data_IF_124989010893
#
_entry.id   IF_124989010893
#
_cell.length_a   1.000
_cell.length_b   1.000
_cell.length_c   1.000
_cell.angle_alpha   90.00
_cell.angle_beta   90.00
_cell.angle_gamma   90.00
#
_symmetry.space_group_name_H-M   'P 1'
#
loop_
_entity.id
_entity.type
_entity.pdbx_description
1 polymer ?
#
# COMPACT_ATOMS: atom_id res chain seq x y z
N UNK A 1 -0.25 7.74 -1.25
CA UNK A 1 0.74 8.60 -0.15
C UNK A 1 1.96 8.58 -0.51
N UNK A 2 2.77 9.55 -0.22
CA UNK A 2 4.22 9.24 -0.77
C UNK A 2 5.07 9.49 1.03
N UNK A 3 4.35 9.65 1.88
CA UNK A 3 5.27 10.34 3.09
C UNK A 3 4.56 9.16 4.61
N UNK A 4 4.37 8.23 4.59
CA UNK A 4 3.98 7.53 5.43
C UNK A 4 4.51 5.88 5.04
N UNK A 5 5.03 5.25 6.35
CA UNK A 5 5.51 4.35 6.22
C UNK A 5 4.16 2.81 6.35
N UNK A 6 4.19 2.03 6.30
CA UNK A 6 3.82 0.83 6.82
C UNK A 6 2.69 0.73 7.80
N UNK A 7 1.82 0.62 8.26
CA UNK A 7 1.13 0.55 9.47
C UNK A 7 0.92 2.09 9.86
N UNK A 8 0.57 2.38 8.99
CA UNK A 8 0.42 4.45 9.51
C UNK A 8 1.17 5.09 10.02
N UNK A 9 2.70 4.87 9.91
CA UNK A 9 3.63 5.13 11.21
C UNK A 9 4.21 6.82 9.86
N UNK A 10 4.36 7.32 10.63
CA UNK A 10 5.01 8.94 9.80
C UNK A 10 6.23 8.63 9.49
N UNK A 11 6.68 8.99 8.21
CA UNK A 11 7.90 8.73 7.65
C UNK A 11 9.02 9.68 8.40
N UNK A 12 8.70 11.29 8.16
CA UNK A 12 9.48 12.12 9.32
C UNK A 12 10.20 11.36 10.43
N UNK A 13 9.40 10.55 11.23
CA UNK A 13 9.55 10.41 12.88
C UNK A 13 10.78 9.57 12.40
N UNK A 14 12.46 9.54 13.21
CA UNK A 14 13.11 9.13 13.04
C UNK A 14 12.85 7.63 14.00
N UNK A 15 12.18 7.76 15.27
CA UNK A 15 11.62 6.39 15.63
C UNK A 15 10.93 5.54 14.90
N UNK A 16 9.99 5.90 14.27
CA UNK A 16 9.11 4.93 13.22
C UNK A 16 10.07 4.77 12.28
N UNK A 17 10.90 5.46 11.71
CA UNK A 17 11.90 4.75 10.94
C UNK A 17 13.22 3.97 10.80
N UNK A 18 13.33 3.99 12.71
CA UNK A 18 13.84 3.27 13.12
C UNK A 18 13.45 1.76 13.44
N UNK A 19 12.04 1.60 13.98
CA UNK A 19 11.62 0.36 14.13
C UNK A 19 10.98 -0.11 12.80
N UNK A 20 10.61 0.20 12.13
CA UNK A 20 10.61 -0.40 10.67
C UNK A 20 12.12 -1.18 10.25
N UNK A 21 12.78 -0.03 10.09
CA UNK A 21 14.12 -0.20 9.90
C UNK A 21 15.07 -1.97 10.70
N UNK A 22 14.36 -1.96 11.71
CA UNK A 22 14.83 -2.91 12.62
C UNK A 22 13.58 -4.23 12.04
N UNK A 23 12.58 -4.11 12.03
CA UNK A 23 11.63 -5.20 11.58
C UNK A 23 12.15 -5.89 10.34
N UNK A 24 12.31 -5.18 9.47
CA UNK A 24 12.83 -5.98 8.46
C UNK A 24 14.04 -5.90 8.30
N UNK A 25 14.68 -5.95 9.22
CA UNK A 25 16.43 -5.90 9.40
C UNK A 25 17.25 -5.20 8.36
N UNK A 26 16.72 -4.62 8.11
CA UNK A 26 17.42 -3.30 7.16
C UNK A 26 17.93 -2.46 7.55
N UNK A 27 19.43 -1.75 6.87
CA UNK A 27 20.10 -0.90 7.83
C UNK A 27 19.79 0.81 7.61
N UNK A 28 18.74 1.29 7.08
CA UNK A 28 17.88 2.23 6.38
C UNK A 28 17.12 2.29 5.80
N UNK A 29 15.96 2.41 6.12
CA UNK A 29 14.61 2.96 5.54
C UNK A 29 14.65 4.69 5.14
N UNK A 30 14.51 5.09 3.97
CA UNK A 30 14.50 6.69 3.55
C UNK A 30 13.99 7.79 4.61
N UNK A 31 14.37 9.00 4.76
CA UNK A 31 13.95 9.73 5.83
C UNK A 31 13.58 11.23 5.32
N UNK A 32 13.31 10.93 3.52
CA UNK A 32 12.38 12.07 2.40
C UNK A 32 11.23 11.05 2.05
N UNK A 33 9.69 12.00 1.83
CA UNK A 33 8.54 11.63 1.05
C UNK A 33 9.18 10.97 -0.48
N UNK A 34 8.76 9.80 -0.77
CA UNK A 34 8.77 9.72 -2.22
C UNK A 34 7.88 11.22 -2.81
N UNK A 35 8.10 11.28 -4.44
CA UNK A 35 7.19 12.25 -4.95
C UNK A 35 5.94 12.06 -5.53
N UNK A 36 4.69 12.94 -4.80
CA UNK A 36 3.37 12.62 -5.25
C UNK A 36 3.18 12.63 -6.97
N UNK A 37 2.09 11.63 -7.01
CA UNK A 37 1.87 11.34 -8.66
C UNK A 37 1.91 12.41 -9.63
N UNK A 38 1.64 14.01 -9.22
CA UNK A 38 1.47 14.70 -10.60
C UNK A 38 3.25 15.20 -10.23
N UNK A 39 4.47 14.87 -9.79
CA UNK A 39 5.15 15.58 -9.47
C UNK A 39 6.45 14.47 -9.61
N UNK A 40 5.83 12.85 -9.46
CA UNK A 40 6.14 11.88 -10.05
C UNK A 40 6.35 12.17 -11.55
N UNK A 41 4.92 12.28 -12.27
CA UNK A 41 5.35 12.05 -13.55
C UNK A 41 5.94 13.70 -14.20
N UNK A 42 6.20 14.91 -13.16
CA UNK A 42 6.58 15.95 -13.95
C UNK A 42 8.73 15.75 -13.78
N UNK A 43 8.31 14.98 -13.04
CA UNK A 43 9.65 14.33 -13.02
C UNK A 43 10.41 13.52 -13.90
N UNK A 44 9.31 12.59 -14.01
CA UNK A 44 9.34 11.50 -15.44
C UNK A 44 9.85 12.15 -16.31
N UNK A 45 8.82 13.16 -17.23
CA UNK A 45 9.26 14.44 -18.24
C UNK A 45 10.72 14.95 -17.80
N UNK A 46 11.24 15.60 -16.96
CA UNK A 46 12.45 15.85 -16.53
C UNK A 46 13.59 15.14 -16.96
N UNK A 47 13.39 13.95 -17.53
CA UNK A 47 13.87 12.84 -17.05
C UNK A 47 15.25 12.41 -15.85
N UNK A 48 14.17 13.20 -14.61
CA UNK A 48 14.88 12.15 -13.63
C UNK A 48 14.35 10.96 -12.83
N UNK A 49 13.10 10.20 -13.07
CA UNK A 49 12.83 9.32 -13.02
C UNK A 49 13.24 8.55 -14.27
N UNK A 50 13.74 7.07 -14.49
CA UNK A 50 14.06 6.67 -16.10
C UNK A 50 12.98 5.15 -15.76
N UNK A 51 12.22 4.54 -15.27
CA UNK A 51 11.90 3.45 -14.65
C UNK A 51 10.45 4.19 -13.82
N UNK A 52 9.19 3.26 -14.27
CA UNK A 52 8.06 3.38 -14.00
C UNK A 52 7.63 1.99 -13.94
N UNK A 53 7.22 1.59 -13.00
CA UNK A 53 5.86 0.44 -12.67
C UNK A 53 4.58 0.68 -11.73
N UNK A 54 4.02 0.76 -13.11
CA UNK A 54 2.54 1.47 -12.90
C UNK A 54 1.59 0.01 -12.45
N UNK A 55 1.21 -0.03 -11.16
CA UNK A 55 0.33 -1.32 -10.71
C UNK A 55 -1.31 -1.05 -10.73
N UNK A 56 -2.42 -2.00 -11.49
CA UNK A 56 -3.76 -1.58 -11.38
C UNK A 56 -4.10 -0.37 -11.33
N UNK A 57 -3.45 0.84 -11.82
CA UNK A 57 -4.06 1.68 -12.38
C UNK A 57 -4.16 2.61 -13.67
N UNK A 58 -4.85 3.42 -14.23
CA UNK A 58 -4.74 4.17 -15.55
C UNK A 58 -4.36 5.10 -15.57
N UNK A 59 -3.48 5.90 -15.00
CA UNK A 59 -2.80 7.54 -15.32
C UNK A 59 -2.85 8.27 -16.28
N UNK A 60 -2.65 7.49 -17.77
CA UNK A 60 -2.75 8.11 -19.01
C UNK A 60 -4.34 8.75 -18.81
N UNK A 61 -5.29 8.23 -18.38
CA UNK A 61 -7.14 9.01 -17.98
C UNK A 61 -6.90 9.48 -16.66
N UNK A 62 -6.96 9.37 -15.39
CA UNK A 62 -7.12 9.32 -14.84
C UNK A 62 -6.72 10.43 -14.02
N UNK A 63 -5.55 10.91 -14.01
CA UNK A 63 -4.30 12.19 -13.37
C UNK A 63 -4.99 13.28 -14.46
N UNK A 64 -5.11 14.70 -13.45
CA UNK A 64 -4.95 15.39 -13.98
C UNK A 64 -3.48 15.72 -14.78
N UNK A 65 -3.68 16.79 -16.41
CA UNK A 65 -3.20 17.01 -16.82
C UNK A 65 -2.77 15.56 -17.93
N UNK A 66 -3.91 14.87 -18.08
CA UNK A 66 -3.40 13.33 -18.36
C UNK A 66 -2.57 13.03 -19.82
N UNK A 67 -2.77 14.49 -20.66
CA UNK A 67 -2.04 14.66 -21.88
C UNK A 67 -0.30 14.73 -21.49
N UNK A 68 0.14 15.11 -20.45
CA UNK A 68 1.11 14.96 -20.17
C UNK A 68 1.70 13.87 -19.55
N UNK A 69 0.87 13.46 -18.62
CA UNK A 69 1.02 12.08 -18.59
C UNK A 69 1.32 11.10 -19.36
N UNK A 70 0.69 11.06 -20.34
CA UNK A 70 0.67 10.06 -21.35
C UNK A 70 2.31 10.25 -22.31
N UNK A 71 2.36 11.72 -22.48
CA UNK A 71 3.84 12.10 -23.07
C UNK A 71 4.68 11.60 -22.14
N UNK A 72 4.38 11.73 -20.67
CA UNK A 72 5.85 11.07 -19.77
C UNK A 72 5.91 9.86 -19.33
N UNK A 73 5.32 9.04 -19.95
CA UNK A 73 5.11 7.34 -19.58
C UNK A 73 5.91 7.05 -20.98
N UNK A 74 5.46 7.49 -22.00
CA UNK A 74 5.61 7.48 -23.56
C UNK A 74 7.11 7.75 -23.81
N UNK A 75 7.73 8.67 -22.96
CA UNK A 75 9.03 8.53 -23.24
C UNK A 75 9.88 8.32 -21.59
N UNK A 76 9.28 7.70 -21.16
CA UNK A 76 10.34 6.97 -19.81
C UNK A 76 11.03 5.93 -20.98
N UNK A 77 12.05 5.93 -20.50
CA UNK A 77 13.10 5.31 -20.60
C UNK A 77 12.41 3.11 -20.14
N UNK A 78 12.05 3.04 -19.34
CA UNK A 78 11.62 1.63 -19.02
C UNK A 78 10.18 1.96 -18.07
N UNK A 79 9.11 1.46 -18.57
CA UNK A 79 7.67 1.83 -18.11
C UNK A 79 7.67 -0.26 -18.20
N UNK A 80 7.06 -0.56 -16.60
CA UNK A 80 6.28 -1.66 -16.62
C UNK A 80 5.11 -1.26 -16.41
N UNK A 81 3.90 -2.12 -17.05
CA UNK A 81 2.70 -2.08 -15.97
C UNK A 81 1.95 -3.46 -15.90
N UNK A 82 1.58 -3.62 -14.49
CA UNK A 82 0.77 -4.56 -14.12
C UNK A 82 -0.62 -4.21 -14.10
N UNK A 83 -1.65 -4.74 -14.82
CA UNK A 83 -3.21 -4.89 -15.12
C UNK A 83 -3.70 -5.88 -15.81
N UNK A 84 -4.34 -5.98 -15.61
CA UNK A 84 -5.73 -6.99 -15.71
C UNK A 84 -5.95 -7.24 -17.65
N UNK A 85 -5.48 -6.64 -18.17
CA UNK A 85 -5.80 -5.84 -19.52
C UNK A 85 -4.78 -5.15 -20.48
N UNK A 86 -4.75 -5.67 -21.54
CA UNK A 86 -3.97 -4.96 -22.33
C UNK A 86 -4.11 -3.57 -22.71
N UNK A 87 -5.42 -3.32 -22.80
CA UNK A 87 -6.43 -2.31 -23.68
C UNK A 87 -6.58 -0.91 -22.57
N UNK A 88 -5.87 -0.96 -21.69
CA UNK A 88 -5.99 0.48 -21.34
C UNK A 88 -4.74 1.33 -21.50
N UNK A 89 -5.13 2.92 -21.85
CA UNK A 89 -4.37 3.39 -22.71
C UNK A 89 -2.71 3.57 -21.55
N UNK A 90 -2.81 3.59 -20.30
CA UNK A 90 -1.24 3.23 -19.79
C UNK A 90 -0.82 1.95 -20.05
N UNK A 91 -1.57 0.75 -19.75
CA UNK A 91 -0.81 -0.28 -20.48
C UNK A 91 -0.30 -0.60 -22.33
N UNK A 92 -1.04 0.09 -22.97
CA UNK A 92 -0.61 0.35 -24.47
C UNK A 92 0.86 0.85 -24.57
N UNK A 93 1.36 2.05 -23.60
CA UNK A 93 2.54 2.56 -23.37
C UNK A 93 3.84 2.05 -22.58
N UNK A 94 3.03 0.89 -21.76
CA UNK A 94 4.02 -0.08 -21.24
C UNK A 94 5.14 -0.52 -22.37
N UNK A 95 6.87 -0.95 -21.96
CA UNK A 95 7.86 -1.82 -22.33
C UNK A 95 7.49 -3.14 -22.10
N UNK A 96 7.01 -3.18 -20.87
CA UNK A 96 6.22 -4.65 -20.46
C UNK A 96 5.06 -5.03 -19.49
N UNK A 97 4.84 -5.88 -20.20
CA UNK A 97 2.93 -5.81 -19.77
C UNK A 97 3.14 -7.17 -18.70
N UNK A 98 2.85 -7.06 -17.46
CA UNK A 98 3.06 -8.17 -16.57
C UNK A 98 1.56 -8.34 -16.18
N UNK A 99 0.81 -9.66 -16.65
CA UNK A 99 -0.67 -9.92 -16.49
C UNK A 99 -1.12 -10.35 -15.32
N UNK A 100 -1.88 -9.16 -14.44
CA UNK A 100 -2.14 -9.40 -12.99
C UNK A 100 -3.44 -9.91 -12.88
N UNK A 101 -4.06 -10.92 -11.97
CA UNK A 101 -4.93 -11.23 -11.78
C UNK A 101 -6.04 -10.32 -11.53
N UNK A 102 -7.41 -10.41 -11.17
CA UNK A 102 -8.81 -9.22 -11.03
C UNK A 102 -9.00 -9.61 -9.78
N UNK A 103 -9.99 -9.00 -9.40
CA UNK A 103 -10.57 -9.13 -7.92
C UNK A 103 -10.92 -10.38 -7.37
N UNK A 104 -11.78 -11.15 -8.42
CA UNK A 104 -12.11 -12.27 -8.48
C UNK A 104 -11.47 -13.88 -8.26
N UNK A 105 -10.09 -13.42 -8.97
CA UNK A 105 -9.19 -14.36 -8.86
C UNK A 105 -8.13 -14.66 -7.93
N UNK A 106 -7.96 -13.70 -7.06
CA UNK A 106 -6.81 -13.72 -6.00
C UNK A 106 -8.01 -13.32 -4.53
N UNK A 107 -6.75 -13.94 -3.86
CA UNK A 107 -7.18 -14.01 -2.41
C UNK A 107 -6.75 -12.94 -1.88
N UNK A 108 -7.16 -12.26 -0.45
CA UNK A 108 -6.36 -11.51 0.19
C UNK A 108 -7.47 -10.95 1.32
N UNK A 109 -7.23 -9.49 1.79
CA UNK A 109 -8.27 -8.60 2.56
C UNK A 109 -8.17 -7.70 1.96
N UNK A 110 -9.41 -7.27 2.06
CA UNK A 110 -10.02 -5.58 2.09
C UNK A 110 -10.58 -5.01 3.39
N UNK A 111 -9.39 -3.83 3.23
CA UNK A 111 -10.14 -3.07 4.75
C UNK A 111 -11.15 -1.65 4.05
N UNK A 112 -12.18 -1.51 4.82
CA UNK A 112 -13.49 -0.49 4.23
C UNK A 112 -12.99 0.97 4.95
N UNK A 113 -13.91 1.46 4.65
CA UNK A 113 -13.88 2.81 5.11
C UNK A 113 -14.08 2.93 6.69
N UNK A 114 -15.37 2.05 7.50
CA UNK A 114 -15.13 2.08 8.64
C UNK A 114 -14.25 1.01 9.15
N UNK A 115 -12.68 0.84 9.34
CA UNK A 115 -11.91 -0.07 9.24
C UNK A 115 -12.13 -1.36 9.28
N UNK A 116 -12.82 -1.93 8.83
CA UNK A 116 -13.48 -3.55 8.82
C UNK A 116 -12.71 -4.31 8.26
N UNK A 117 -11.95 -5.05 8.78
CA UNK A 117 -10.75 -5.60 7.49
C UNK A 117 -11.77 -6.89 7.29
N UNK A 118 -11.83 -7.57 5.74
CA UNK A 118 -12.65 -8.54 4.89
C UNK A 118 -11.65 -9.46 4.59
N UNK A 119 -12.02 -10.80 4.49
CA UNK A 119 -11.48 -11.73 3.61
C UNK A 119 -11.96 -11.84 1.87
N UNK A 120 -10.96 -11.56 1.08
CA UNK A 120 -11.51 -11.33 0.08
C UNK A 120 -11.00 -12.76 -0.61
N UNK A 121 -11.64 -13.51 -1.17
CA UNK A 121 -11.45 -15.11 -1.57
C UNK A 121 -11.33 -15.19 -3.32
N UNK A 122 -11.07 -16.09 -3.88
CA UNK A 122 -11.08 -16.32 -5.40
C UNK A 122 -11.86 -17.14 -5.39
N UNK A 123 -13.07 -16.72 -6.32
CA UNK A 123 -14.31 -17.57 -7.21
C UNK A 123 -13.99 -17.76 -8.15
N UNK A 124 -13.11 -17.09 -8.85
CA UNK A 124 -12.39 -17.83 -10.23
C UNK A 124 -11.13 -18.14 -10.16
N UNK A 125 -10.94 -19.07 -11.56
CA UNK A 125 -9.62 -18.94 -11.95
C UNK A 125 -8.85 -18.18 -12.20
N UNK A 126 -7.33 -17.90 -11.97
CA UNK A 126 -6.65 -16.78 -12.70
C UNK A 126 -6.64 -17.19 -14.36
N UNK A 127 -7.20 -16.42 -14.95
CA UNK A 127 -6.56 -16.30 -16.36
C UNK A 127 -5.57 -16.49 -16.82
N UNK A 128 -4.94 -17.36 -17.61
CA UNK A 128 -4.04 -17.56 -18.91
C UNK A 128 -2.60 -17.53 -17.27
N UNK A 129 -1.90 -16.86 -17.85
CA UNK A 129 -0.56 -16.83 -17.51
C UNK A 129 -0.72 -15.70 -16.02
N UNK A 130 -1.88 -14.99 -15.63
CA UNK A 130 -2.47 -13.94 -14.61
C UNK A 130 -1.72 -14.28 -13.27
N UNK A 131 -1.24 -13.31 -12.47
CA UNK A 131 -0.52 -13.39 -11.12
C UNK A 131 -0.94 -12.63 -9.79
N UNK A 132 -1.11 -13.23 -8.97
CA UNK A 132 -1.42 -11.77 -8.00
C UNK A 132 -0.25 -11.00 -7.60
N UNK A 133 -0.39 -9.59 -7.79
CA UNK A 133 0.53 -8.49 -7.71
C UNK A 133 1.37 -8.92 -6.89
N UNK A 134 1.27 -9.58 -5.24
CA UNK A 134 2.33 -9.74 -4.75
C UNK A 134 3.31 -11.02 -4.98
N UNK A 135 3.03 -12.25 -5.79
CA UNK A 135 3.08 -12.86 -6.59
C UNK A 135 5.05 -12.18 -7.42
N UNK A 136 4.06 -11.56 -8.55
CA UNK A 136 4.95 -11.04 -9.36
C UNK A 136 5.86 -9.96 -8.38
N UNK A 137 5.55 -9.14 -7.52
CA UNK A 137 6.43 -8.23 -6.74
C UNK A 137 7.65 -9.28 -6.18
N UNK A 138 7.52 -9.93 -5.46
CA UNK A 138 8.17 -11.16 -4.85
C UNK A 138 9.34 -11.95 -6.05
N UNK A 139 8.81 -12.03 -6.86
CA UNK A 139 9.69 -12.49 -7.76
C UNK A 139 10.53 -11.93 -8.33
N UNK A 140 10.51 -10.74 -9.04
CA UNK A 140 10.99 -9.71 -9.11
C UNK A 140 11.83 -9.42 -7.97
N UNK A 141 11.57 -9.05 -6.67
CA UNK A 141 12.61 -8.71 -5.94
C UNK A 141 13.73 -9.66 -5.60
N UNK A 142 13.39 -11.24 -5.40
CA UNK A 142 13.65 -12.45 -5.56
C UNK A 142 15.49 -12.16 -6.48
N UNK A 143 14.81 -12.31 -7.94
CA UNK A 143 15.61 -11.91 -8.82
C UNK A 143 16.74 -10.53 -8.49
N UNK A 144 16.20 -9.49 -7.82
CA UNK A 144 17.17 -8.81 -7.72
C UNK A 144 17.93 -9.06 -6.68
N UNK A 145 18.35 -10.26 -5.69
CA UNK A 145 18.60 -10.90 -4.55
C UNK A 145 18.47 -10.36 -3.36
N UNK A 146 16.86 -11.17 -3.41
CA UNK A 146 16.15 -10.47 -1.89
C UNK A 146 15.45 -11.74 -1.71
N UNK A 147 16.28 -12.81 -1.97
CA UNK A 147 15.29 -14.07 -1.76
C UNK A 147 14.72 -14.60 -0.73
N UNK A 148 15.89 -14.23 0.21
CA UNK A 148 15.04 -14.86 1.81
C UNK A 148 14.34 -13.77 2.42
N UNK A 149 13.84 -12.31 2.01
CA UNK A 149 13.16 -11.33 2.12
C UNK A 149 11.42 -11.21 1.62
N UNK A 150 11.56 -12.22 0.60
CA UNK A 150 10.27 -12.30 -0.62
C UNK A 150 9.92 -13.81 -0.44
N UNK A 151 9.98 -14.52 0.18
CA UNK A 151 10.24 -15.89 0.17
C UNK A 151 8.74 -16.60 0.35
N UNK A 152 7.57 -15.60 0.34
CA UNK A 152 6.29 -15.70 0.40
C UNK A 152 5.55 -16.95 0.05
N UNK A 153 5.21 -18.02 0.99
CA UNK A 153 4.19 -18.97 0.07
C UNK A 153 2.91 -18.61 -0.07
N UNK A 154 2.47 -17.87 0.58
CA UNK A 154 0.43 -17.82 0.62
C UNK A 154 0.38 -15.86 1.42
N UNK A 155 -0.58 -15.32 0.90
CA UNK A 155 -1.02 -14.43 1.38
C UNK A 155 -0.73 -14.11 3.05
N UNK A 156 -1.34 -15.26 3.60
CA UNK A 156 -1.95 -15.67 5.05
C UNK A 156 -0.17 -14.88 5.70
N UNK A 157 0.77 -15.32 5.05
CA UNK A 157 2.22 -15.05 5.65
C UNK A 157 2.84 -13.53 5.71
N UNK A 158 2.30 -12.78 3.85
CA UNK A 158 2.20 -11.46 4.39
C UNK A 158 1.46 -10.81 5.36
N UNK A 159 0.55 -11.59 5.51
CA UNK A 159 -0.73 -10.54 6.60
C UNK A 159 -0.41 -10.99 7.95
N UNK A 160 0.25 -11.89 8.22
CA UNK A 160 0.70 -12.17 9.74
C UNK A 160 1.96 -11.42 9.94
N UNK A 161 2.65 -10.91 8.46
CA UNK A 161 3.76 -10.04 9.01
C UNK A 161 3.54 -8.84 9.19
N UNK A 162 2.70 -8.08 8.37
CA UNK A 162 1.72 -6.79 8.84
C UNK A 162 1.45 -6.73 10.10
N UNK A 163 0.76 -7.62 10.12
CA UNK A 163 -0.05 -7.42 11.99
C UNK A 163 1.33 -7.90 12.88
N UNK A 164 2.25 -8.16 12.64
CA UNK A 164 3.61 -8.36 13.53
C UNK A 164 4.17 -6.81 13.42
N UNK A 165 4.09 -6.30 12.12
CA UNK A 165 4.54 -4.64 12.21
C UNK A 165 3.34 -3.54 12.93
N UNK A 166 2.44 -4.14 12.59
CA UNK A 166 1.41 -3.05 13.05
C UNK A 166 1.28 -3.06 14.69
N UNK A 167 2.03 -3.85 15.58
CA UNK A 167 2.32 -3.96 16.86
C UNK A 167 3.60 -2.88 17.21
N UNK A 168 4.20 -2.64 16.41
CA UNK A 168 5.15 -1.33 16.52
C UNK A 168 4.47 -0.02 16.56
N UNK A 169 3.37 0.07 15.63
CA UNK A 169 2.49 1.43 15.37
C UNK A 169 1.88 1.51 16.57
N UNK A 170 1.19 0.61 17.43
CA UNK A 170 0.90 0.60 18.58
C UNK A 170 1.60 1.28 19.86
N UNK A 171 2.97 0.46 19.80
CA UNK A 171 3.62 1.06 20.45
C UNK A 171 4.04 2.39 20.69
N UNK A 172 4.41 2.69 19.36
CA UNK A 172 4.80 4.31 19.34
C UNK A 172 3.43 5.49 18.99
N UNK A 173 2.55 5.06 19.51
CA UNK A 173 1.05 5.73 19.96
C UNK A 173 0.68 6.04 18.77
N UNK A 174 0.37 4.86 17.71
CA UNK A 174 -0.54 5.48 16.72
C UNK A 174 -1.92 4.16 16.67
N UNK A 175 -2.37 4.70 16.17
CA UNK A 175 -4.21 3.56 16.13
C UNK A 175 -4.09 2.41 15.38
N UNK A 176 -3.55 2.10 14.17
CA UNK A 176 -3.51 1.46 13.58
C UNK A 176 -2.91 -0.05 14.38
N UNK A 177 -3.71 -1.30 15.09
CA UNK A 177 -2.54 -2.51 15.53
C UNK A 177 -3.80 -3.25 15.41
N UNK A 178 -2.96 -4.91 14.36
CA UNK A 178 -3.94 -5.77 15.10
C UNK A 178 -3.18 -6.66 14.78
N UNK A 179 -1.92 -6.87 15.94
CA UNK A 179 -0.88 -7.84 16.63
C UNK A 179 -1.46 -9.21 16.63
N UNK A 180 -2.67 -8.70 17.21
CA UNK A 180 -3.54 -9.99 17.99
C UNK A 180 -4.13 -11.54 16.80
N UNK A 181 -3.35 -10.58 15.89
CA UNK A 181 -3.78 -11.69 14.05
C UNK A 181 -2.18 -12.30 13.55
N UNK A 182 -1.14 -12.18 14.52
CA UNK A 182 0.34 -12.27 14.00
C UNK A 182 0.23 -13.36 13.89
N UNK A 183 0.10 -14.45 14.69
CA UNK A 183 0.26 -15.61 14.76
C UNK A 183 -1.32 -16.74 14.43
N UNK A 184 -2.26 -15.91 13.50
CA UNK A 184 -3.10 -16.73 12.82
C UNK A 184 -2.98 -17.73 11.81
N UNK A 185 -3.51 -18.72 12.46
CA UNK A 185 -3.62 -19.97 11.35
C UNK A 185 -3.41 -19.95 10.07
N UNK A 186 -3.21 -20.61 9.25
CA UNK A 186 -3.72 -20.35 7.54
C UNK A 186 -5.24 -21.32 7.45
N UNK A 187 -5.68 -21.76 8.27
CA UNK A 187 -7.02 -22.34 8.13
C UNK A 187 -7.99 -21.17 8.61
N UNK A 188 -7.40 -20.56 9.92
CA UNK A 188 -8.27 -19.26 10.41
C UNK A 188 -8.36 -17.90 9.92
N UNK A 189 -7.16 -18.22 8.75
CA UNK A 189 -7.15 -16.63 7.97
C UNK A 189 -8.41 -17.39 6.85
N UNK A 190 -7.87 -18.24 5.98
CA UNK A 190 -8.94 -18.84 5.62
C UNK A 190 -10.47 -18.65 5.73
N UNK A 191 -10.46 -18.92 6.89
CA UNK A 191 -12.40 -18.47 7.42
C UNK A 191 -12.28 -17.56 8.24
N UNK A 192 -11.41 -16.47 7.82
CA UNK A 192 -11.50 -15.35 8.55
C UNK A 192 -13.00 -14.39 8.57
N UNK A 193 -13.74 -14.10 9.14
CA UNK A 193 -14.75 -13.17 9.34
C UNK A 193 -14.40 -12.00 9.71
N UNK A 194 -15.33 -10.67 9.46
CA UNK A 194 -15.34 -9.71 9.15
C UNK A 194 -14.56 -8.81 10.63
N UNK A 195 -13.20 -8.23 10.67
CA UNK A 195 -13.33 -7.74 11.96
C UNK A 195 -12.77 -6.08 11.97
N UNK A 196 -13.28 -5.54 13.00
CA UNK A 196 -12.85 -3.81 13.00
C UNK A 196 -11.16 -3.59 13.80
N UNK A 197 -10.46 -2.91 13.03
CA UNK A 197 -9.20 -2.92 13.87
C UNK A 197 -9.09 -1.58 14.81
N UNK A 198 -8.85 -1.76 16.21
CA UNK A 198 -7.49 -2.64 16.11
C UNK A 198 -8.11 -3.80 16.95
N UNK A 199 -6.89 -4.94 16.56
CA UNK A 199 -7.56 -6.20 16.91
C UNK A 199 -6.11 -6.53 17.80
N UNK A 200 -5.92 -6.62 19.01
CA UNK A 200 -4.88 -6.41 19.91
C UNK A 200 -5.49 -7.48 21.09
N UNK A 201 -4.36 -8.15 22.05
CA UNK A 201 -4.93 -8.65 23.43
C UNK A 201 -5.95 -8.45 24.04
N UNK A 202 -5.74 -6.89 24.03
CA UNK A 202 -6.48 -5.80 25.15
C UNK A 202 -7.37 -5.00 24.31
N UNK A 203 -7.22 -4.91 23.51
CA UNK A 203 -8.58 -4.05 22.64
C UNK A 203 -8.89 -4.83 21.04
N UNK A 204 -10.40 -4.86 20.56
CA UNK A 204 -10.96 -5.53 19.70
C UNK A 204 -12.08 -4.30 19.24
N UNK A 205 -11.69 -3.27 17.67
CA UNK A 205 -12.48 -2.75 17.64
C UNK A 205 -13.25 -1.29 18.63
N UNK A 206 -13.81 -1.12 18.50
CA UNK A 206 -15.05 0.00 19.32
C UNK A 206 -14.76 1.34 18.02
N UNK A 207 -15.40 2.31 18.77
CA UNK A 207 -15.73 3.70 17.88
C UNK A 207 -14.75 4.16 17.99
N UNK A 208 -14.14 4.93 17.41
CA UNK A 208 -12.99 5.99 17.10
C UNK A 208 -13.72 7.10 17.52
N UNK A 209 -12.29 8.05 18.90
CA UNK A 209 -12.76 9.50 19.47
C UNK A 209 -13.76 9.35 20.02
N UNK A 210 -14.66 7.92 20.69
CA UNK A 210 -16.14 8.17 21.10
C UNK A 210 -15.67 8.56 22.48
N UNK A 211 -14.89 7.94 23.42
CA UNK A 211 -14.17 8.61 24.15
C UNK A 211 -13.29 10.24 24.57
N UNK A 212 -13.25 11.24 23.27
CA UNK A 212 -12.84 12.26 23.20
C UNK A 212 -10.85 12.09 22.81
N UNK A 213 -10.18 11.08 22.81
CA UNK A 213 -9.03 10.85 22.50
C UNK A 213 -8.35 11.14 20.78
N UNK A 214 -7.85 11.68 20.88
CA UNK A 214 -7.26 12.30 19.35
C UNK A 214 -5.51 11.91 19.74
N UNK A 215 -5.05 11.76 18.73
CA UNK A 215 -3.91 11.22 18.13
C UNK A 215 -3.08 12.32 17.94
N UNK A 216 -3.31 13.92 18.69
CA UNK A 216 -2.77 14.69 18.76
C UNK A 216 -1.22 14.43 19.99
N UNK A 217 -0.59 15.45 20.61
CA UNK A 217 0.46 15.62 21.40
C UNK A 217 -0.89 15.60 23.32
N UNK A 218 -1.63 16.37 23.00
CA UNK A 218 -2.61 16.84 24.16
C UNK A 218 -3.34 15.98 24.22
N UNK A 219 -3.93 15.09 23.30
CA UNK A 219 -4.84 14.12 23.13
C UNK A 219 -6.06 14.61 22.97
N UNK A 220 -6.68 16.28 22.50
CA UNK A 220 -7.43 16.82 21.85
C UNK A 220 -7.78 16.92 20.66
N UNK A 221 -8.93 17.14 20.00
CA UNK A 221 -9.12 17.90 18.45
C UNK A 221 -8.83 19.29 18.15
N UNK A 222 -8.09 19.14 17.12
CA UNK A 222 -8.16 20.64 16.66
C UNK A 222 -9.35 21.13 16.08
N UNK A 223 -9.73 22.11 16.21
CA UNK A 223 -10.90 23.18 15.54
C UNK A 223 -9.96 24.40 15.04
N UNK A 224 -10.21 24.15 13.45
CA UNK A 224 -9.51 24.91 12.66
C UNK A 224 -10.37 25.70 11.57
N UNK A 225 -10.35 27.43 12.22
CA UNK A 225 -11.52 28.35 11.65
C UNK A 225 -10.87 28.52 10.14
N UNK A 226 -11.85 28.44 8.94
CA UNK A 226 -11.31 28.45 7.74
C UNK A 226 -12.06 29.58 6.98
N UNK A 227 -11.22 30.29 6.25
CA UNK A 227 -12.36 31.59 5.70
C UNK A 227 -12.46 31.24 4.33
N UNK A 228 -13.47 31.61 3.29
CA UNK A 228 -14.62 30.79 2.39
C UNK A 228 -13.35 31.75 1.47
N UNK A 229 -12.06 31.06 0.13
CA UNK A 229 -11.74 31.74 -1.13
C UNK A 229 -12.58 31.30 -2.22
N UNK A 230 -12.28 31.84 -3.18
CA UNK A 230 -13.26 31.12 -4.44
C UNK A 230 -12.24 30.85 -4.66
N UNK A 231 -12.46 29.59 -6.12
CA UNK A 231 -11.30 28.72 -6.57
C UNK A 231 -10.20 29.73 -7.59
N UNK A 232 -9.10 29.49 -7.28
CA UNK A 232 -7.96 30.20 -8.04
C UNK A 232 -8.17 29.69 -9.62
N UNK A 233 -8.00 30.70 -10.40
CA UNK A 233 -8.15 30.43 -11.74
C UNK A 233 -6.69 30.16 -12.18
#
# INVERSE_FOLDING_TARGET
>A
LANMLACHLDLENADHRAAVAGFWGVPKVPDKPGRKAVDMFRAVCKGKIKALWIIHTNPAVTMPEADAVRDAIANCPFVVVSDITAQTDTARLADVLLPATAWAEKNGTVTNSERLISRQRAVLPAPGQSRPDWVILADVAQRMGFEKAFQYANEAEIFREHAALSALAGKLGRDFDISGLADISDQDYAEFTPQRWPITPARKGGRFFAEGQFFHPDGKAQILPVKWQPPAA
#
